data_IF_634980571889
#
_entry.id   IF_634980571889
#
_cell.length_a   1.000
_cell.length_b   1.000
_cell.length_c   1.000
_cell.angle_alpha   90.00
_cell.angle_beta   90.00
_cell.angle_gamma   90.00
#
_symmetry.space_group_name_H-M   'P 1'
#
loop_
_entity.id
_entity.type
_entity.pdbx_description
1 polymer ?
#
# COMPACT_ATOMS: atom_id res chain seq x y z
N UNK A 1 22.09 -1.20 6.34
CA UNK A 1 20.37 -1.33 5.32
C UNK A 1 20.41 -2.82 5.30
N UNK A 2 21.33 -3.37 6.03
CA UNK A 2 21.03 -5.28 5.11
C UNK A 2 20.82 -6.04 6.15
N UNK A 3 20.27 -5.78 7.56
CA UNK A 3 20.34 -6.27 8.52
C UNK A 3 18.80 -7.37 8.51
N UNK A 4 17.75 -6.80 7.56
CA UNK A 4 16.48 -6.97 7.78
C UNK A 4 16.17 -7.87 6.48
N UNK A 5 16.39 -7.33 5.69
CA UNK A 5 16.59 -7.80 4.43
C UNK A 5 17.45 -9.21 4.14
N UNK A 6 18.28 -8.89 4.59
CA UNK A 6 19.18 -10.38 5.26
C UNK A 6 18.42 -11.10 5.76
N UNK A 7 17.87 -11.27 7.04
CA UNK A 7 17.18 -12.34 7.77
C UNK A 7 15.96 -13.07 7.17
N UNK A 8 15.12 -11.87 5.98
CA UNK A 8 13.95 -12.84 5.71
C UNK A 8 14.63 -13.41 4.53
N UNK A 9 15.51 -12.96 3.89
CA UNK A 9 16.15 -13.46 2.54
C UNK A 9 17.44 -14.99 2.96
N UNK A 10 17.20 -15.28 4.12
CA UNK A 10 18.20 -16.18 4.83
C UNK A 10 17.47 -17.38 4.96
N UNK A 11 16.12 -17.33 5.17
CA UNK A 11 15.08 -18.68 4.97
C UNK A 11 14.44 -19.14 3.68
N UNK A 12 13.88 -18.22 2.43
CA UNK A 12 14.28 -18.59 0.99
C UNK A 12 15.46 -18.46 0.18
N UNK A 13 15.82 -18.91 -0.41
CA UNK A 13 17.19 -19.34 -1.53
C UNK A 13 16.76 -17.91 -2.28
N UNK A 14 17.91 -16.97 -2.78
CA UNK A 14 18.14 -15.81 -2.87
C UNK A 14 17.16 -15.31 -4.06
N UNK A 15 16.83 -16.30 -4.72
CA UNK A 15 16.02 -16.39 -6.13
C UNK A 15 14.38 -16.60 -5.85
N UNK A 16 14.27 -17.38 -4.97
CA UNK A 16 12.57 -17.44 -4.50
C UNK A 16 12.04 -16.39 -3.97
N UNK A 17 12.89 -15.84 -2.85
CA UNK A 17 12.02 -14.70 -2.47
C UNK A 17 12.11 -13.20 -3.08
N UNK A 18 12.09 -13.15 -4.49
CA UNK A 18 13.04 -12.28 -5.33
C UNK A 18 11.06 -12.32 -6.19
N UNK A 19 11.08 -13.08 -6.60
CA UNK A 19 9.93 -14.00 -7.66
C UNK A 19 8.40 -13.94 -6.77
N UNK A 20 8.67 -14.27 -5.23
CA UNK A 20 7.60 -13.49 -4.15
C UNK A 20 6.97 -12.51 -4.42
N UNK A 21 7.76 -11.72 -4.45
CA UNK A 21 8.00 -10.22 -4.22
C UNK A 21 7.17 -9.85 -5.08
N UNK A 22 7.61 -10.09 -6.49
CA UNK A 22 7.46 -9.55 -7.93
C UNK A 22 5.77 -10.23 -8.06
N UNK A 23 5.52 -11.52 -7.96
CA UNK A 23 4.51 -11.77 -8.04
C UNK A 23 3.60 -11.09 -6.74
N UNK A 24 3.69 -10.83 -5.65
CA UNK A 24 2.85 -10.27 -4.82
C UNK A 24 2.72 -8.75 -4.90
N UNK A 25 3.62 -8.16 -5.52
CA UNK A 25 3.54 -6.80 -6.42
C UNK A 25 2.41 -6.69 -7.43
N UNK A 26 2.48 -7.88 -8.40
CA UNK A 26 1.91 -8.02 -9.84
C UNK A 26 0.47 -7.99 -9.31
N UNK A 27 0.01 -9.17 -8.06
CA UNK A 27 -1.06 -9.33 -7.37
C UNK A 27 -1.69 -8.00 -6.84
N UNK A 28 -1.00 -7.29 -5.94
CA UNK A 28 -1.71 -6.42 -5.27
C UNK A 28 -2.18 -5.13 -6.86
N UNK A 29 -1.12 -5.01 -7.68
CA UNK A 29 -2.02 -4.26 -8.79
C UNK A 29 -3.09 -4.98 -9.21
N UNK A 30 -3.41 -6.53 -9.77
CA UNK A 30 -4.05 -7.08 -10.26
C UNK A 30 -5.49 -6.76 -9.67
N UNK A 31 -5.47 -6.80 -7.86
CA UNK A 31 -5.98 -6.50 -6.99
C UNK A 31 -6.75 -4.70 -7.21
N UNK A 32 -6.09 -4.12 -7.04
CA UNK A 32 -6.58 -2.58 -7.30
C UNK A 32 -7.11 -2.32 -8.66
N UNK A 33 -6.63 -2.67 -9.55
CA UNK A 33 -7.28 -2.51 -11.00
C UNK A 33 -8.44 -3.31 -11.18
N UNK A 34 -8.33 -4.23 -10.68
CA UNK A 34 -9.99 -5.70 -10.59
C UNK A 34 -10.90 -4.74 -9.61
N UNK A 35 -10.58 -3.91 -8.59
CA UNK A 35 -11.79 -3.40 -7.77
C UNK A 35 -11.76 -2.05 -8.59
N UNK A 36 -11.48 -1.15 -9.50
CA UNK A 36 -11.43 -0.13 -10.06
C UNK A 36 -12.40 -0.42 -11.38
N UNK A 37 -12.50 -1.46 -11.95
CA UNK A 37 -13.25 -2.23 -12.96
C UNK A 37 -14.98 -2.60 -12.34
N UNK A 38 -14.95 -2.12 -11.13
CA UNK A 38 -16.06 -2.77 -10.55
C UNK A 38 -17.07 -1.29 -10.75
N UNK A 39 -18.22 -1.42 -10.80
CA UNK A 39 -19.03 -0.34 -11.35
C UNK A 39 -19.70 0.24 -10.25
N UNK A 40 -19.99 1.49 -10.24
CA UNK A 40 -20.57 1.86 -8.54
C UNK A 40 -21.36 1.59 -7.37
N UNK A 41 -22.35 0.15 -7.72
CA UNK A 41 -23.28 0.06 -7.18
C UNK A 41 -22.58 -1.33 -7.00
N UNK A 42 -21.89 -1.89 -7.42
CA UNK A 42 -20.64 -2.86 -6.36
C UNK A 42 -19.95 -2.80 -5.30
N UNK A 43 -18.90 -1.77 -5.76
CA UNK A 43 -17.98 -1.25 -4.72
C UNK A 43 -18.65 -0.26 -3.53
N UNK A 44 -20.05 0.38 -3.77
CA UNK A 44 -20.71 0.82 -2.84
C UNK A 44 -21.19 -0.07 -1.66
N UNK A 45 -21.95 -1.18 -2.33
CA UNK A 45 -22.01 -2.86 -1.12
C UNK A 45 -21.05 -3.31 -0.61
N UNK A 46 -19.81 -3.29 -1.28
CA UNK A 46 -18.61 -3.77 -0.72
C UNK A 46 -18.38 -2.60 0.62
N UNK A 47 -18.23 -1.76 0.17
CA UNK A 47 -17.67 -0.10 1.44
C UNK A 47 -19.08 -0.39 2.29
N UNK A 48 -20.20 -0.49 1.96
CA UNK A 48 -21.08 -0.47 2.75
C UNK A 48 -21.74 -1.84 4.21
N UNK A 49 -20.96 -3.27 3.36
CA UNK A 49 -20.58 -3.84 4.23
C UNK A 49 -19.90 -4.09 5.53
N UNK A 50 -18.40 -3.01 4.82
CA UNK A 50 -17.26 -3.02 5.73
C UNK A 50 -17.25 -1.81 6.74
N UNK A 51 -18.39 -0.90 6.21
CA UNK A 51 -19.01 0.20 7.13
C UNK A 51 -19.77 -0.43 8.29
N UNK A 52 -20.47 -1.33 7.60
CA UNK A 52 -21.20 -2.13 8.81
C UNK A 52 -20.40 -2.85 10.15
N UNK A 53 -19.66 -3.29 9.60
CA UNK A 53 -18.36 -4.28 10.34
C UNK A 53 -17.62 -3.02 11.36
N UNK A 54 -17.13 -1.81 10.63
CA UNK A 54 -16.23 -0.73 11.58
C UNK A 54 -17.53 -0.47 12.44
N UNK A 55 -18.68 0.13 12.07
CA UNK A 55 -19.82 0.85 12.96
C UNK A 55 -20.06 -0.35 14.20
N UNK A 56 -20.10 -1.56 14.26
CA UNK A 56 -20.24 -2.76 14.87
C UNK A 56 -19.10 -3.17 15.35
N UNK A 57 -18.17 -2.45 15.40
CA UNK A 57 -16.68 -3.23 15.92
C UNK A 57 -16.46 -1.95 16.85
N UNK A 58 -16.51 -0.44 16.35
CA UNK A 58 -16.43 0.62 16.91
C UNK A 58 -17.52 1.53 17.97
N UNK A 59 -18.22 0.92 17.68
CA UNK A 59 -19.64 1.51 18.44
C UNK A 59 -19.71 2.35 19.58
N UNK A 60 -18.20 1.88 20.81
CA UNK A 60 -17.97 2.76 21.51
C UNK A 60 -16.70 4.20 21.25
N UNK A 61 -16.30 4.36 20.35
CA UNK A 61 -15.56 5.42 19.44
C UNK A 61 -16.31 6.77 19.68
N UNK A 62 -16.29 7.59 19.84
CA UNK A 62 -16.88 9.11 19.59
C UNK A 62 -16.10 9.51 17.60
N UNK A 63 -16.78 9.33 16.87
CA UNK A 63 -16.36 10.08 15.70
C UNK A 63 -16.56 8.72 14.67
N UNK A 64 -16.73 7.42 14.91
CA UNK A 64 -17.00 6.73 13.67
C UNK A 64 -18.53 6.74 13.47
N UNK A 65 -19.30 7.59 14.08
CA UNK A 65 -20.86 7.98 13.20
C UNK A 65 -20.71 8.72 11.98
N UNK A 66 -19.28 9.42 11.93
CA UNK A 66 -19.06 10.84 10.77
C UNK A 66 -18.81 9.55 9.46
N UNK A 67 -18.69 8.35 9.54
CA UNK A 67 -18.21 7.37 8.25
C UNK A 67 -18.52 7.42 7.60
N UNK A 68 -18.55 7.28 6.50
CA UNK A 68 -19.92 7.57 5.33
C UNK A 68 -18.75 6.18 4.41
N UNK A 69 -19.79 5.99 3.34
CA UNK A 69 -19.56 5.13 2.18
C UNK A 69 -18.13 5.67 1.27
N UNK A 70 -18.50 6.78 1.41
CA UNK A 70 -17.10 7.48 0.05
C UNK A 70 -15.70 7.51 0.99
N UNK A 71 -15.80 8.41 2.97
CA UNK A 71 -14.93 8.30 3.41
C UNK A 71 -14.20 6.51 3.84
N UNK A 72 -14.85 5.66 3.87
CA UNK A 72 -14.90 4.39 3.77
C UNK A 72 -14.01 3.66 2.33
N UNK A 73 -14.60 3.85 1.74
CA UNK A 73 -13.81 3.47 0.20
C UNK A 73 -12.34 4.22 -0.04
N UNK A 74 -12.48 5.74 0.19
CA UNK A 74 -11.47 5.98 0.14
C UNK A 74 -10.06 5.59 1.04
N UNK A 75 -10.17 5.20 2.13
CA UNK A 75 -9.48 4.91 2.74
C UNK A 75 -9.46 3.65 2.60
N UNK A 76 -10.01 2.88 1.87
CA UNK A 76 -9.50 1.43 1.33
C UNK A 76 -8.84 1.27 0.39
N UNK A 77 -8.63 2.60 -0.54
CA UNK A 77 -8.09 2.88 -1.92
C UNK A 77 -6.82 3.45 -1.33
N UNK A 78 -6.40 4.53 -0.08
CA UNK A 78 -5.21 4.94 0.52
C UNK A 78 -4.55 3.31 1.09
N UNK A 79 -5.39 2.59 1.70
CA UNK A 79 -4.08 1.57 2.50
C UNK A 79 -4.00 0.44 1.16
N UNK A 80 -4.47 0.01 0.21
CA UNK A 80 -4.04 -0.81 -0.99
C UNK A 80 -3.42 0.18 -1.23
N UNK A 81 -2.88 1.30 -1.49
CA UNK A 81 -1.93 2.22 -2.10
C UNK A 81 -0.60 2.31 -1.67
N UNK A 82 -1.02 2.58 0.19
CA UNK A 82 0.20 2.28 0.87
C UNK A 82 0.80 1.15 0.72
N UNK A 83 0.05 -0.07 1.05
CA UNK A 83 0.39 -1.85 0.84
C UNK A 83 0.95 -2.17 -0.57
N UNK A 84 0.80 -1.43 -2.17
CA UNK A 84 1.21 -1.34 -3.28
C UNK A 84 2.89 -0.96 -2.93
N UNK A 85 2.82 0.39 -2.20
CA UNK A 85 4.12 1.81 -1.99
C UNK A 85 5.40 0.34 -1.25
N UNK A 86 4.41 -0.18 0.11
CA UNK A 86 5.56 -0.90 0.10
C UNK A 86 6.12 -1.72 -0.20
N UNK A 87 5.37 -2.93 -1.03
CA UNK A 87 5.90 -3.95 -1.84
C UNK A 87 6.65 -3.65 -2.93
N UNK A 88 6.82 -2.18 -3.71
CA UNK A 88 7.10 -1.83 -4.12
C UNK A 88 8.34 -1.30 -3.61
N UNK A 89 8.80 -0.72 -2.88
CA UNK A 89 9.69 -0.34 -2.29
C UNK A 89 10.72 -1.90 -1.51
N UNK A 90 10.00 -2.74 -1.14
CA UNK A 90 10.40 -4.40 -1.17
C UNK A 90 11.34 -4.67 -2.80
N UNK A 91 10.45 -4.85 -3.67
CA UNK A 91 10.46 -5.22 -4.71
C UNK A 91 11.57 -4.30 -5.55
N UNK A 92 11.63 -3.17 -5.01
CA UNK A 92 12.98 -2.46 -5.46
C UNK A 92 14.20 -2.84 -5.38
N UNK A 93 14.71 -3.34 -3.84
CA UNK A 93 15.19 -3.65 -3.59
C UNK A 93 16.14 -4.72 -4.15
N UNK A 94 15.46 -5.75 -4.66
CA UNK A 94 15.55 -7.22 -5.54
C UNK A 94 16.47 -6.70 -6.80
N UNK A 95 16.10 -5.65 -7.39
CA UNK A 95 16.92 -5.46 -8.91
C UNK A 95 18.13 -5.27 -9.00
N UNK A 96 18.98 -5.47 -9.93
CA UNK A 96 20.13 -5.25 -10.26
C UNK A 96 20.58 -4.32 -11.27
N UNK A 97 20.68 -3.24 -10.81
CA UNK A 97 21.51 -2.13 -9.68
C UNK A 97 19.95 -2.15 -8.79
N UNK A 98 19.88 -2.34 -7.42
CA UNK A 98 18.71 -1.85 -6.29
C UNK A 98 17.72 -0.72 -6.82
N UNK A 99 16.67 -0.56 -7.21
CA UNK A 99 16.05 0.56 -7.29
C UNK A 99 15.35 1.14 -6.44
N UNK A 100 15.82 2.54 -5.91
CA UNK A 100 15.74 3.52 -4.60
C UNK A 100 14.22 3.94 -4.59
N UNK A 101 13.85 4.74 -3.56
CA UNK A 101 12.40 5.06 -3.30
C UNK A 101 11.58 5.95 -4.13
N UNK A 102 12.57 6.92 -5.04
CA UNK A 102 11.99 7.40 -6.10
C UNK A 102 11.23 6.27 -7.18
N UNK A 103 11.79 5.34 -7.21
CA UNK A 103 11.34 4.21 -8.64
C UNK A 103 9.97 4.08 -7.85
N UNK A 104 9.57 3.76 -6.24
CA UNK A 104 8.89 3.08 -5.97
C UNK A 104 7.42 3.74 -6.00
N UNK A 105 8.03 5.38 -5.58
CA UNK A 105 7.10 6.43 -5.65
C UNK A 105 6.28 6.73 -7.19
N UNK A 106 7.42 6.89 -7.66
CA UNK A 106 7.03 6.85 -9.24
C UNK A 106 5.73 5.91 -9.91
N UNK A 107 6.54 4.55 -9.46
CA UNK A 107 5.12 3.69 -9.97
C UNK A 107 4.44 3.22 -9.42
N UNK A 108 4.20 3.69 -8.02
CA UNK A 108 2.86 3.84 -7.32
C UNK A 108 2.15 5.36 -7.60
N UNK A 109 2.69 5.93 -7.68
CA UNK A 109 2.10 7.35 -8.17
C UNK A 109 1.31 7.15 -9.59
N UNK A 110 1.99 6.28 -10.58
CA UNK A 110 1.60 5.91 -12.03
C UNK A 110 0.98 4.97 -11.86
N UNK A 111 0.40 3.62 -11.34
CA UNK A 111 -0.39 3.16 -10.55
C UNK A 111 -1.82 3.74 -10.22
N UNK A 112 -2.08 4.33 -9.32
CA UNK A 112 -2.96 5.55 -9.07
C UNK A 112 -3.35 6.20 -10.36
N UNK A 113 -2.51 6.75 -10.49
CA UNK A 113 -3.02 7.80 -12.07
C UNK A 113 -3.67 7.00 -13.09
N UNK A 114 -3.16 5.01 -13.06
CA UNK A 114 -3.99 4.06 -14.05
C UNK A 114 -5.28 3.92 -13.44
N UNK A 115 -5.21 3.89 -12.03
CA UNK A 115 -6.40 3.39 -11.63
C UNK A 115 -7.70 4.09 -11.46
N UNK A 116 -6.92 5.56 -11.43
CA UNK A 116 -8.44 6.64 -11.55
C UNK A 116 -9.16 6.45 -12.94
N UNK A 117 -7.77 6.31 -14.05
CA UNK A 117 -8.26 6.32 -15.34
C UNK A 117 -9.35 5.04 -15.81
N UNK A 118 -9.25 4.05 -15.08
CA UNK A 118 -9.64 2.76 -15.00
C UNK A 118 -11.20 3.29 -14.66
N UNK A 119 -11.44 3.37 -13.36
CA UNK A 119 -12.29 4.29 -12.35
C UNK A 119 -13.15 4.76 -13.68
N UNK A 120 -12.70 5.36 -14.35
CA UNK A 120 -13.24 6.24 -15.44
C UNK A 120 -14.01 5.59 -16.40
N UNK A 121 -13.97 4.68 -16.74
CA UNK A 121 -14.45 3.81 -17.76
C UNK A 121 -15.12 2.96 -16.82
N UNK A 122 -15.65 2.86 -15.64
CA UNK A 122 -16.76 1.85 -14.25
C UNK A 122 -18.00 3.08 -14.81
N UNK A 123 -19.32 2.82 -15.16
CA UNK A 123 -20.32 3.79 -14.85
C UNK A 123 -20.70 3.70 -13.53
N UNK A 124 -21.16 5.12 -13.37
CA UNK A 124 -21.64 5.46 -12.30
C UNK A 124 -20.14 6.05 -11.39
N UNK A 125 -18.97 6.07 -11.27
CA UNK A 125 -18.15 6.27 -11.01
C UNK A 125 -17.52 7.74 -11.63
N UNK A 126 -17.35 9.09 -10.33
CA UNK A 126 -16.48 9.58 -10.63
C UNK A 126 -15.25 10.05 -10.40
N UNK A 127 -14.44 10.29 -10.92
CA UNK A 127 -13.07 10.66 -10.69
C UNK A 127 -12.71 12.11 -10.16
N UNK A 128 -11.51 12.08 -9.88
CA UNK A 128 -10.94 13.22 -9.04
C UNK A 128 -9.65 13.42 -8.97
N UNK A 129 -8.65 14.58 -9.30
CA UNK A 129 -7.42 14.70 -9.50
C UNK A 129 -6.73 14.22 -7.78
N UNK A 130 -7.83 14.70 -6.73
CA UNK A 130 -7.36 14.58 -5.37
C UNK A 130 -7.82 13.03 -4.87
N UNK A 131 -8.47 11.99 -5.74
CA UNK A 131 -8.04 10.47 -5.52
C UNK A 131 -6.34 10.12 -5.29
N UNK A 132 -5.96 10.20 -6.72
CA UNK A 132 -4.62 10.22 -7.14
C UNK A 132 -3.57 10.62 -6.17
N UNK A 133 -4.00 12.00 -5.87
CA UNK A 133 -2.82 12.53 -4.75
C UNK A 133 -3.38 11.84 -3.52
N UNK A 134 -4.10 11.39 -3.46
CA UNK A 134 -4.33 10.65 -1.63
C UNK A 134 -4.12 9.53 -1.99
N UNK A 135 -3.69 8.56 -3.11
CA UNK A 135 -3.13 7.64 -3.52
C UNK A 135 -1.77 7.48 -3.38
N UNK A 136 -1.40 8.22 -3.93
CA UNK A 136 0.37 8.93 -3.97
C UNK A 136 0.75 9.33 -2.73
N UNK A 137 -0.04 9.59 -1.71
CA UNK A 137 -0.03 10.32 -0.28
C UNK A 137 0.07 8.39 0.70
N UNK A 138 -0.80 7.66 0.35
CA UNK A 138 -0.37 6.25 0.29
C UNK A 138 0.92 5.51 0.19
N UNK A 139 1.50 5.79 -0.94
CA UNK A 139 2.50 4.95 -1.30
C UNK A 139 3.63 5.69 -0.77
N UNK A 140 3.30 7.00 -0.71
CA UNK A 140 4.88 7.67 -0.17
C UNK A 140 4.93 8.02 1.41
N UNK A 141 3.53 7.50 2.41
CA UNK A 141 3.58 7.13 3.34
C UNK A 141 3.97 5.51 3.94
N UNK A 142 4.04 4.90 2.75
CA UNK A 142 4.25 3.64 3.51
C UNK A 142 5.90 3.26 2.61
N UNK A 143 6.31 4.06 2.05
CA UNK A 143 7.80 4.64 2.09
C UNK A 143 8.43 5.51 2.65
N UNK A 144 7.77 6.29 3.73
CA UNK A 144 8.53 6.69 4.74
C UNK A 144 8.25 6.10 6.08
N UNK A 145 7.62 5.12 5.91
CA UNK A 145 7.47 4.30 7.01
C UNK A 145 8.41 2.91 7.00
N UNK A 146 8.74 2.74 5.78
CA UNK A 146 10.14 1.88 5.62
C UNK A 146 11.47 2.46 6.06
N UNK A 147 11.31 3.63 5.52
CA UNK A 147 13.18 4.32 5.95
C UNK A 147 12.78 4.50 7.90
N UNK A 148 11.36 4.69 8.04
CA UNK A 148 11.87 5.11 9.72
C UNK A 148 12.01 3.42 10.37
N UNK A 149 11.15 2.18 10.24
CA UNK A 149 11.87 1.14 10.24
C UNK A 149 13.43 0.84 10.06
N UNK A 150 13.83 1.56 9.20
CA UNK A 150 15.25 0.56 8.73
C UNK A 150 16.25 1.72 9.87
N UNK A 151 15.92 2.96 10.27
CA UNK A 151 16.66 4.02 10.96
C UNK A 151 16.63 3.28 12.34
N UNK A 152 15.38 3.02 12.88
CA UNK A 152 15.11 2.52 14.75
C UNK A 152 15.75 1.25 14.47
N UNK A 153 15.75 0.30 13.68
CA UNK A 153 16.66 -1.24 13.94
C UNK A 153 17.88 -0.53 13.58
N UNK A 154 18.64 0.13 12.78
CA UNK A 154 20.24 0.70 12.78
C UNK A 154 20.66 1.08 13.93
N UNK A 155 19.58 2.35 14.77
CA UNK A 155 19.83 2.60 16.33
C UNK A 155 19.66 1.56 17.41
N UNK A 156 19.05 0.66 17.53
CA UNK A 156 19.22 -0.68 18.03
C UNK A 156 20.26 -1.36 17.69
N UNK A 157 20.44 -1.45 16.52
CA UNK A 157 22.00 -2.21 16.61
C UNK A 157 23.41 -1.28 17.17
N UNK A 158 23.03 -0.54 17.17
CA UNK A 158 24.44 0.38 17.74
C UNK A 158 24.38 0.18 19.26
N UNK A 159 23.31 0.56 19.36
CA UNK A 159 23.24 0.44 21.16
C UNK A 159 23.73 -1.05 21.82
N UNK A 160 23.63 -2.40 20.85
CA UNK A 160 23.70 -3.15 20.87
C UNK A 160 25.65 -3.48 21.39
N UNK A 161 26.38 -2.92 20.07
CA UNK A 161 27.62 -3.10 19.86
C UNK A 161 28.46 -1.91 20.95
N UNK A 162 27.71 -0.74 22.12
CA UNK A 162 28.37 -0.22 22.69
C UNK A 162 28.27 -0.67 24.51
N UNK A 163 27.08 -1.94 24.08
CA UNK A 163 27.37 -2.63 25.72
C UNK A 163 28.34 -3.91 26.04
N UNK A 164 28.44 -4.30 24.95
CA UNK A 164 29.21 -5.11 24.95
C UNK A 164 30.61 -4.89 24.75
#
# INVERSE_FOLDING_TARGET
>A
MGCLSENFSRKAGPSMYKWLLRSLTLGMLAFIWGHSLMNASASASESETVLHWTLSLGSFLPGLAYLNIYTIRKLAHLTEFALLGLLLRLTGGTFQPPRGPRWAFFCGALAAALDETLQLLSPGRSTQVSDVLLDSLGVLAAILFYKLLQRLKGLAARRKTHDN
#
